data_IF_323986343827
#
_entry.id   IF_323986343827
#
_cell.length_a   1.000
_cell.length_b   1.000
_cell.length_c   1.000
_cell.angle_alpha   90.00
_cell.angle_beta   90.00
_cell.angle_gamma   90.00
#
_symmetry.space_group_name_H-M   'P 1'
#
loop_
_entity.id
_entity.type
_entity.pdbx_description
1 polymer ?
#
# COMPACT_ATOMS: atom_id res chain seq x y z
N UNK A 1 -14.33 10.27 -9.48
CA UNK A 1 -14.72 10.65 -8.25
C UNK A 1 -14.93 9.65 -7.26
N UNK A 2 -14.87 9.68 -5.92
CA UNK A 2 -15.36 8.15 -5.37
C UNK A 2 -16.00 8.60 -4.06
N UNK A 3 -17.09 8.03 -3.94
CA UNK A 3 -17.41 6.51 -4.38
C UNK A 3 -17.76 6.41 -5.98
N UNK A 4 -16.92 5.46 -6.63
CA UNK A 4 -17.16 4.57 -7.92
C UNK A 4 -18.38 3.57 -7.72
N UNK A 5 -19.11 3.70 -8.87
CA UNK A 5 -20.14 2.72 -8.66
C UNK A 5 -20.27 2.36 -9.68
N UNK A 6 -20.75 0.80 -10.46
CA UNK A 6 -21.20 0.03 -11.39
C UNK A 6 -22.10 0.93 -12.21
N UNK A 7 -22.67 0.34 -13.40
CA UNK A 7 -23.47 0.91 -14.34
C UNK A 7 -25.08 0.69 -13.44
N UNK A 8 -25.72 0.02 -12.82
CA UNK A 8 -26.94 -0.06 -12.09
C UNK A 8 -26.85 0.48 -10.60
N UNK A 9 -25.69 0.92 -10.00
CA UNK A 9 -25.59 1.25 -9.12
C UNK A 9 -25.76 0.42 -7.65
N UNK A 10 -25.24 -0.74 -8.14
CA UNK A 10 -25.25 -1.88 -6.96
C UNK A 10 -24.20 -1.97 -6.44
N UNK A 11 -22.97 -2.13 -7.07
CA UNK A 11 -21.68 -2.19 -6.24
C UNK A 11 -20.73 -0.76 -6.50
N UNK A 12 -20.80 -0.13 -5.24
CA UNK A 12 -19.85 0.72 -4.88
C UNK A 12 -18.03 0.29 -4.64
N UNK A 13 -17.70 1.24 -4.57
CA UNK A 13 -16.48 1.15 -3.81
C UNK A 13 -15.44 2.59 -3.67
N UNK A 14 -15.05 2.84 -2.49
CA UNK A 14 -13.77 3.46 -1.97
C UNK A 14 -12.66 3.17 -1.53
N UNK A 15 -11.82 3.48 -2.64
CA UNK A 15 -10.19 2.69 -2.63
C UNK A 15 -8.86 3.89 -2.46
N UNK A 16 -8.27 3.64 -1.86
CA UNK A 16 -7.26 4.01 -1.70
C UNK A 16 -5.56 2.93 -2.74
N UNK A 17 -5.08 3.32 -3.30
CA UNK A 17 -3.92 2.85 -3.60
C UNK A 17 -3.59 2.75 -5.40
N UNK A 18 -3.11 1.91 -5.87
CA UNK A 18 -2.65 1.48 -7.27
C UNK A 18 -2.38 -0.20 -7.87
N UNK A 19 -3.61 -0.47 -8.66
CA UNK A 19 -3.53 -1.89 -9.17
C UNK A 19 -2.76 -1.92 -10.46
N UNK A 20 -1.22 -2.28 -10.22
CA UNK A 20 -0.51 -2.03 -11.60
C UNK A 20 -1.07 -3.25 -13.06
N UNK A 21 -1.51 -4.16 -12.71
CA UNK A 21 -2.16 -4.85 -13.27
C UNK A 21 -3.63 -4.92 -13.89
N UNK A 22 -3.63 -4.00 -13.75
CA UNK A 22 -5.55 -3.23 -14.30
C UNK A 22 -5.64 -2.81 -15.75
N UNK A 23 -4.48 -3.02 -16.78
CA UNK A 23 -4.89 -2.84 -17.75
C UNK A 23 -5.18 -4.68 -18.22
N UNK A 24 -4.61 -5.47 -17.66
CA UNK A 24 -4.44 -7.22 -17.99
C UNK A 24 -5.64 -7.52 -17.68
N UNK A 25 -6.39 -7.09 -16.54
CA UNK A 25 -7.37 -7.59 -15.74
C UNK A 25 -8.48 -6.58 -16.57
N UNK A 26 -8.57 -5.50 -17.13
CA UNK A 26 -9.40 -4.70 -17.84
C UNK A 26 -9.68 -5.42 -19.49
N UNK A 27 -8.46 -5.98 -19.62
CA UNK A 27 -8.85 -6.99 -21.27
C UNK A 27 -9.39 -8.16 -20.82
N UNK A 28 -9.55 -8.85 -20.02
CA UNK A 28 -10.44 -10.40 -19.60
C UNK A 28 -11.81 -9.60 -19.20
N UNK A 29 -12.02 -8.49 -18.38
CA UNK A 29 -13.19 -8.24 -17.63
C UNK A 29 -14.09 -7.60 -19.29
N UNK A 30 -13.37 -7.11 -20.23
CA UNK A 30 -14.08 -6.88 -21.61
C UNK A 30 -14.43 -7.62 -22.30
N UNK A 31 -13.85 -8.78 -22.10
CA UNK A 31 -13.68 -10.00 -23.47
C UNK A 31 -15.07 -11.00 -22.32
N UNK A 32 -15.42 -10.78 -21.57
CA UNK A 32 -16.17 -10.86 -20.56
C UNK A 32 -17.63 -10.56 -20.52
N UNK A 33 -17.58 -10.00 -21.18
CA UNK A 33 -18.65 -8.63 -21.78
C UNK A 33 -19.06 -7.39 -20.58
N UNK A 34 -18.22 -7.06 -19.61
CA UNK A 34 -18.23 -5.62 -19.04
C UNK A 34 -18.20 -4.70 -20.17
N UNK A 35 -18.81 -3.47 -19.41
CA UNK A 35 -18.00 -2.14 -20.19
C UNK A 35 -17.69 -1.05 -19.39
N UNK A 36 -16.65 -0.75 -19.77
CA UNK A 36 -15.95 0.34 -19.07
C UNK A 36 -16.68 2.09 -19.31
N UNK A 37 -16.59 2.83 -18.87
CA UNK A 37 -16.92 3.99 -18.87
C UNK A 37 -15.53 4.66 -18.79
N UNK A 38 -14.55 4.21 -18.42
CA UNK A 38 -12.90 5.00 -18.21
C UNK A 38 -12.13 4.83 -18.90
N UNK A 39 -11.19 5.39 -19.75
CA UNK A 39 -10.05 4.42 -20.66
C UNK A 39 -8.97 3.95 -19.89
N UNK A 40 -8.61 4.24 -18.40
CA UNK A 40 -7.22 3.91 -18.06
C UNK A 40 -7.33 3.57 -16.04
N UNK A 41 -8.81 3.67 -15.71
CA UNK A 41 -8.71 3.58 -14.27
C UNK A 41 -8.86 2.31 -14.00
N UNK A 42 -7.83 2.17 -13.04
CA UNK A 42 -7.61 0.65 -12.08
C UNK A 42 -9.08 0.52 -11.06
N UNK A 43 -9.52 1.34 -10.42
CA UNK A 43 -10.40 1.48 -9.53
C UNK A 43 -11.87 0.77 -10.26
N UNK A 44 -12.11 0.70 -11.73
CA UNK A 44 -12.97 0.82 -12.38
C UNK A 44 -12.96 -1.09 -12.19
N UNK A 45 -11.96 -1.79 -12.54
CA UNK A 45 -11.17 -2.65 -12.36
C UNK A 45 -12.22 -3.42 -11.55
N UNK A 46 -12.04 -2.83 -9.67
CA UNK A 46 -12.21 -3.70 -8.91
C UNK A 46 -13.60 -3.77 -8.80
N UNK A 47 -14.68 -2.67 -9.46
CA UNK A 47 -15.83 -2.87 -9.53
C UNK A 47 -16.50 -3.70 -10.28
N UNK A 48 -15.80 -3.68 -11.71
CA UNK A 48 -16.14 -5.00 -12.35
C UNK A 48 -15.68 -6.34 -12.54
N UNK A 49 -14.22 -6.26 -11.73
CA UNK A 49 -13.90 -7.54 -11.01
C UNK A 49 -14.43 -8.36 -10.22
N UNK A 50 -15.28 -7.40 -9.44
CA UNK A 50 -16.16 -7.96 -7.92
C UNK A 50 -17.10 -8.43 -8.88
N UNK A 51 -18.11 -7.70 -9.57
CA UNK A 51 -19.34 -8.72 -10.24
C UNK A 51 -18.97 -9.81 -10.83
N UNK A 52 -17.89 -10.48 -11.45
CA UNK A 52 -16.93 -11.12 -11.67
C UNK A 52 -16.61 -12.36 -11.29
N UNK A 53 -16.14 -12.21 -9.91
CA UNK A 53 -15.22 -13.33 -8.93
C UNK A 53 -15.18 -13.15 -8.11
N UNK A 54 -16.09 -11.82 -7.28
CA UNK A 54 -16.39 -11.70 -5.63
C UNK A 54 -15.01 -11.71 -5.40
N UNK A 55 -15.34 -12.28 -3.85
CA UNK A 55 -13.52 -12.81 -3.41
C UNK A 55 -12.67 -13.21 -4.27
N UNK A 56 -12.63 -13.49 -5.18
CA UNK A 56 -11.69 -14.06 -6.00
C UNK A 56 -10.73 -13.33 -6.54
N UNK A 57 -11.50 -11.73 -7.00
CA UNK A 57 -10.73 -10.91 -7.41
C UNK A 57 -9.69 -10.90 -6.54
N UNK A 58 -9.41 -10.95 -5.56
CA UNK A 58 -8.30 -10.47 -4.85
C UNK A 58 -7.15 -10.84 -4.58
N UNK A 59 -7.32 -12.71 -5.25
CA UNK A 59 -5.67 -13.33 -5.13
C UNK A 59 -5.29 -12.76 -6.66
N UNK A 60 -6.12 -12.14 -7.72
CA UNK A 60 -6.12 -11.99 -9.16
C UNK A 60 -5.40 -10.00 -9.10
N UNK A 61 -5.17 -9.42 -8.23
CA UNK A 61 -4.61 -8.15 -8.14
C UNK A 61 -3.19 -8.41 -7.71
N UNK A 62 -2.59 -7.37 -8.18
CA UNK A 62 -1.57 -6.71 -8.07
C UNK A 62 -1.34 -5.77 -7.91
N UNK A 63 -0.65 -5.29 -6.72
CA UNK A 63 -0.84 -3.59 -6.23
C UNK A 63 -1.00 -3.26 -5.34
N UNK A 64 -0.72 -2.12 -4.51
CA UNK A 64 -0.84 -1.02 -3.28
C UNK A 64 -2.27 -1.04 -3.00
N UNK A 65 -3.24 -1.58 -2.48
CA UNK A 65 -4.77 -1.25 -2.11
C UNK A 65 -4.94 -1.48 -0.92
N UNK A 66 -6.12 -0.49 -0.45
CA UNK A 66 -7.37 -0.27 0.38
C UNK A 66 -8.15 -0.09 0.11
N UNK A 67 -9.33 -1.12 0.31
CA UNK A 67 -10.50 -0.94 -0.34
C UNK A 67 -11.74 -1.17 0.41
N UNK A 68 -12.78 -0.55 0.33
CA UNK A 68 -14.22 -0.54 0.76
C UNK A 68 -15.23 -0.89 -0.19
N UNK A 69 -15.93 -1.54 -0.12
CA UNK A 69 -16.49 -2.66 -1.79
C UNK A 69 -18.24 -2.64 -0.40
N UNK A 70 -19.21 -1.82 -1.15
CA UNK A 70 -20.40 -2.09 -0.32
C UNK A 70 -21.22 -2.79 -2.01
N UNK A 71 -21.13 -3.80 -1.90
CA UNK A 71 -22.54 -4.77 -2.79
C UNK A 71 -23.66 -4.90 -1.65
N UNK A 72 -24.72 -4.18 -2.94
CA UNK A 72 -25.90 -3.81 -2.30
C UNK A 72 -27.06 -5.25 -2.60
N UNK A 73 -26.86 -5.95 -3.90
CA UNK A 73 -27.51 -7.00 -3.88
C UNK A 73 -27.08 -8.15 -3.05
N UNK A 74 -25.80 -8.38 -2.65
CA UNK A 74 -25.58 -9.28 -1.19
C UNK A 74 -25.75 -8.83 -0.40
N UNK A 75 -26.13 -7.55 -0.04
CA UNK A 75 -26.07 -6.95 1.13
C UNK A 75 -24.41 -7.04 2.36
N UNK A 76 -23.59 -6.73 1.44
CA UNK A 76 -22.01 -7.05 1.79
C UNK A 76 -21.35 -6.15 1.92
N UNK A 77 -20.28 -5.82 2.97
CA UNK A 77 -19.72 -4.59 3.05
C UNK A 77 -18.44 -5.32 2.88
N UNK A 78 -17.07 -5.33 2.38
CA UNK A 78 -16.16 -5.40 1.55
C UNK A 78 -15.05 -4.88 2.35
N UNK A 79 -14.15 -4.75 3.27
CA UNK A 79 -13.13 -4.31 3.76
C UNK A 79 -11.94 -5.24 3.14
N UNK A 80 -10.87 -4.65 2.20
CA UNK A 80 -9.10 -5.39 1.45
C UNK A 80 -8.80 -4.78 1.91
N UNK A 81 -7.20 -5.31 2.24
CA UNK A 81 -5.86 -4.91 2.50
C UNK A 81 -4.98 -6.00 1.37
N UNK A 82 -3.90 -5.22 1.03
CA UNK A 82 -3.04 -5.64 -0.24
C UNK A 82 -2.22 -6.38 1.09
N UNK A 83 -1.32 -7.54 -0.05
CA UNK A 83 -0.78 -8.52 0.40
C UNK A 83 0.63 -7.78 1.65
N UNK A 84 1.05 -6.83 1.36
CA UNK A 84 2.15 -6.36 2.29
C UNK A 84 1.78 -5.72 3.12
N UNK A 85 0.13 -4.98 2.88
CA UNK A 85 -0.04 -4.02 3.47
C UNK A 85 0.37 -2.67 3.72
N UNK A 86 1.07 -2.34 2.71
CA UNK A 86 1.36 -1.56 1.70
C UNK A 86 0.25 -0.01 2.04
N UNK A 87 -0.81 -0.48 2.10
CA UNK A 87 -2.26 0.75 2.06
C UNK A 87 -2.49 0.58 3.44
N UNK A 88 -2.95 1.54 4.45
CA UNK A 88 -3.52 1.41 5.85
C UNK A 88 -4.85 1.27 5.49
N UNK A 89 -5.80 0.49 6.52
CA UNK A 89 -7.09 0.45 6.99
C UNK A 89 -7.14 0.09 8.22
N UNK A 90 -7.79 1.16 9.37
CA UNK A 90 -8.32 0.96 10.36
C UNK A 90 -9.55 0.82 10.51
N UNK A 91 -10.51 0.14 11.64
CA UNK A 91 -11.76 0.05 11.55
C UNK A 91 -11.91 -0.57 12.93
N UNK A 92 -13.44 0.16 13.38
CA UNK A 92 -14.18 0.02 14.60
C UNK A 92 -15.37 -0.57 14.59
N UNK A 93 -15.66 -2.16 15.00
CA UNK A 93 -17.07 -1.99 14.76
C UNK A 93 -17.90 -2.41 16.17
N UNK A 94 -19.26 -2.07 16.37
CA UNK A 94 -20.22 -1.74 17.22
C UNK A 94 -21.58 -2.75 16.91
N UNK A 95 -22.06 -2.46 17.84
CA UNK A 95 -23.78 -3.36 17.46
C UNK A 95 -24.39 -2.05 16.76
N UNK A 96 -24.24 -1.32 16.55
CA UNK A 96 -25.10 0.48 15.87
C UNK A 96 -23.94 -0.17 14.43
N UNK A 97 -23.30 -0.19 14.18
CA UNK A 97 -22.57 -0.20 12.49
C UNK A 97 -20.97 -0.34 13.07
N UNK A 98 -20.50 -0.02 12.02
CA UNK A 98 -19.06 -0.01 11.25
C UNK A 98 -18.37 1.34 11.30
N UNK A 99 -17.02 1.48 11.41
CA UNK A 99 -16.56 3.09 10.91
C UNK A 99 -15.55 2.36 10.40
N UNK A 100 -14.80 2.27 9.14
CA UNK A 100 -13.23 2.28 9.05
C UNK A 100 -12.39 3.57 8.03
N UNK A 101 -11.28 4.00 8.41
CA UNK A 101 -10.42 4.50 7.28
C UNK A 101 -9.11 4.02 7.24
N UNK A 102 -8.37 5.16 6.19
CA UNK A 102 -7.02 5.02 6.47
C UNK A 102 -5.88 5.15 6.95
N UNK A 103 -6.48 6.10 7.93
CA UNK A 103 -6.13 6.95 9.33
C UNK A 103 -6.89 6.54 10.41
N UNK A 104 -6.11 6.03 11.38
CA UNK A 104 -6.47 5.89 12.81
C UNK A 104 -7.22 7.08 13.46
N UNK A 105 -6.41 8.13 13.38
CA UNK A 105 -7.01 9.51 13.82
C UNK A 105 -8.32 10.14 13.20
N UNK A 106 -8.81 9.58 11.75
CA UNK A 106 -9.94 9.73 11.46
C UNK A 106 -11.08 8.55 12.05
N UNK A 107 -10.73 7.26 12.22
CA UNK A 107 -11.85 6.74 12.79
C UNK A 107 -11.83 6.90 14.49
N UNK A 108 -11.08 7.43 14.86
CA UNK A 108 -11.07 7.97 16.41
C UNK A 108 -11.84 9.72 16.68
N UNK A 109 -12.01 10.36 15.44
CA UNK A 109 -13.24 11.11 15.52
C UNK A 109 -14.32 10.56 15.50
N UNK A 110 -14.53 9.12 15.74
CA UNK A 110 -16.16 9.03 16.03
C UNK A 110 -16.59 8.90 17.30
N UNK A 111 -17.73 9.78 17.33
CA UNK A 111 -18.33 10.17 18.45
C UNK A 111 -18.41 8.59 19.44
N UNK A 112 -18.12 7.72 19.06
CA UNK A 112 -18.53 6.41 19.98
C UNK A 112 -17.02 5.91 20.48
N UNK A 113 -16.01 6.68 19.88
CA UNK A 113 -14.45 6.61 20.25
C UNK A 113 -13.93 7.73 21.10
N UNK A 114 -15.01 8.56 21.48
CA UNK A 114 -13.75 10.09 22.31
C UNK A 114 -13.32 9.25 23.88
N UNK A 115 -13.55 7.94 23.98
CA UNK A 115 -12.82 7.64 25.56
C UNK A 115 -12.29 6.19 25.08
N UNK A 116 -11.89 6.21 24.03
CA UNK A 116 -11.42 4.85 23.38
C UNK A 116 -9.83 5.09 24.50
N UNK A 117 -9.82 3.66 24.86
CA UNK A 117 -8.77 2.98 26.27
C UNK A 117 -7.68 2.90 25.26
N UNK A 118 -6.34 3.05 26.23
CA UNK A 118 -5.29 2.73 25.40
C UNK A 118 -5.17 0.83 25.53
N UNK A 119 -4.40 0.53 24.12
CA UNK A 119 -3.96 -0.83 24.63
C UNK A 119 -2.75 -1.35 25.39
N UNK A 120 -2.78 -1.20 26.85
CA UNK A 120 -1.06 -1.54 27.23
C UNK A 120 -0.27 -2.58 26.52
N UNK A 121 -1.40 -3.72 26.05
CA UNK A 121 -0.49 -5.00 25.40
C UNK A 121 0.06 -4.54 24.11
N UNK A 122 -0.81 -3.77 23.28
CA UNK A 122 0.23 -2.87 22.09
C UNK A 122 1.00 -2.20 22.29
N UNK A 123 1.35 -1.37 23.40
CA UNK A 123 2.68 -0.50 23.78
C UNK A 123 3.34 -1.68 24.08
N UNK A 124 3.49 -2.59 25.03
CA UNK A 124 4.19 -3.25 24.85
C UNK A 124 5.02 -4.47 23.83
N UNK A 125 4.08 -4.42 22.77
CA UNK A 125 4.44 -4.85 21.60
C UNK A 125 5.27 -3.75 20.50
N UNK A 126 5.08 -2.08 20.31
CA UNK A 126 5.31 -1.29 19.92
C UNK A 126 6.86 -1.49 20.55
N UNK A 127 6.86 -1.27 22.15
CA UNK A 127 8.28 -1.31 22.20
C UNK A 127 9.49 -2.30 22.30
N UNK A 128 8.65 -3.29 21.60
CA UNK A 128 9.62 -4.77 21.35
C UNK A 128 9.59 -4.62 20.33
N UNK A 129 8.89 -3.78 18.87
CA UNK A 129 8.97 -3.95 17.40
C UNK A 129 9.47 -3.19 16.58
N UNK A 130 9.00 -1.62 17.59
CA UNK A 130 9.04 -0.09 16.94
C UNK A 130 7.99 -0.05 15.92
N UNK A 131 7.14 -0.87 16.24
CA UNK A 131 6.22 -0.47 15.17
C UNK A 131 4.48 -1.06 16.00
N UNK A 132 2.86 -1.15 15.75
CA UNK A 132 1.98 -1.47 16.25
C UNK A 132 1.35 -3.03 14.90
N UNK A 133 1.90 -4.43 15.36
CA UNK A 133 1.73 -5.38 14.62
C UNK A 133 0.18 -5.54 14.30
N UNK A 134 -0.71 -5.40 12.66
CA UNK A 134 -1.54 -5.84 12.63
C UNK A 134 -2.64 -7.39 13.74
N UNK A 135 -3.63 -7.24 14.39
CA UNK A 135 -4.44 -6.30 13.73
C UNK A 135 -4.39 -5.19 15.25
N UNK A 136 -3.15 -4.65 15.91
CA UNK A 136 -3.23 -4.44 16.76
C UNK A 136 -3.27 -2.93 16.71
N UNK A 137 -3.76 -1.85 17.17
CA UNK A 137 -3.72 -0.27 17.44
C UNK A 137 -3.32 0.09 18.70
N UNK A 138 -2.95 1.40 19.15
CA UNK A 138 -2.66 2.03 20.56
C UNK A 138 -4.00 1.51 21.27
N UNK A 139 -5.21 1.54 20.31
CA UNK A 139 -6.58 1.44 20.49
C UNK A 139 -6.98 0.25 21.07
N UNK A 140 -7.70 -0.44 22.11
CA UNK A 140 -8.21 -0.96 22.69
C UNK A 140 -9.35 -2.40 21.38
N UNK A 141 -10.56 -0.75 21.01
CA UNK A 141 -11.50 -1.03 20.17
C UNK A 141 -11.18 -0.06 18.62
N UNK A 142 -9.88 -0.55 18.52
CA UNK A 142 -9.74 0.05 17.13
C UNK A 142 -8.77 -1.28 16.30
N UNK A 143 -9.20 -1.66 15.93
CA UNK A 143 -8.41 -2.71 14.79
C UNK A 143 -7.77 -2.07 13.55
N UNK A 144 -6.82 -3.18 13.10
CA UNK A 144 -6.08 -2.56 11.71
C UNK A 144 -6.37 -4.02 11.17
N UNK A 145 -6.62 -4.04 9.57
CA UNK A 145 -7.16 -4.94 9.01
C UNK A 145 -5.43 -5.86 8.53
N UNK A 146 -5.54 -6.71 8.94
CA UNK A 146 -3.99 -7.31 8.47
C UNK A 146 -4.29 -7.35 7.14
N UNK A 147 -2.88 -7.40 6.35
CA UNK A 147 -2.39 -7.65 5.30
C UNK A 147 -2.87 -9.24 4.65
N UNK A 148 -3.13 -9.20 3.72
CA UNK A 148 -3.51 -10.19 2.62
C UNK A 148 -4.82 -10.70 3.15
N UNK A 149 -5.84 -9.66 4.44
CA UNK A 149 -7.01 -10.38 4.14
C UNK A 149 -7.86 -9.36 3.80
N UNK A 150 -9.48 -9.47 3.63
CA UNK A 150 -10.36 -9.28 3.39
C UNK A 150 -11.34 -9.37 4.72
N UNK A 151 -12.02 -8.55 5.01
CA UNK A 151 -12.99 -8.90 6.11
C UNK A 151 -14.56 -8.33 5.64
N UNK A 152 -15.24 -9.49 5.24
CA UNK A 152 -16.38 -9.43 4.77
C UNK A 152 -17.72 -9.20 6.31
N UNK A 153 -18.36 -8.12 5.87
CA UNK A 153 -19.57 -7.51 6.82
C UNK A 153 -20.43 -7.84 6.11
N UNK A 154 -21.94 -8.94 7.00
CA UNK A 154 -23.22 -9.12 6.75
C UNK A 154 -24.00 -7.84 6.82
N UNK A 155 -24.88 -6.97 6.20
CA UNK A 155 -25.65 -5.42 6.59
C UNK A 155 -26.49 -5.90 6.97
N UNK A 156 -27.14 -6.68 7.18
CA UNK A 156 -28.25 -7.02 8.03
C UNK A 156 -28.11 -7.39 9.79
N UNK A 157 -27.04 -8.41 9.72
CA UNK A 157 -26.78 -8.53 10.71
C UNK A 157 -25.49 -8.20 11.64
N UNK A 158 -24.72 -7.50 11.12
CA UNK A 158 -23.36 -6.87 10.97
C UNK A 158 -22.36 -7.94 11.68
N UNK A 159 -22.65 -8.83 11.52
CA UNK A 159 -21.58 -10.26 11.51
C UNK A 159 -20.66 -10.23 10.32
N UNK A 160 -18.95 -10.23 10.81
CA UNK A 160 -18.05 -10.26 10.50
C UNK A 160 -17.33 -11.42 10.44
N UNK A 161 -16.92 -11.38 8.95
CA UNK A 161 -15.96 -12.80 8.75
C UNK A 161 -14.71 -12.43 8.21
N UNK A 162 -13.45 -13.13 8.91
CA UNK A 162 -12.18 -12.81 8.19
C UNK A 162 -11.72 -13.70 7.18
N UNK A 163 -11.41 -13.33 6.35
CA UNK A 163 -11.00 -14.25 4.94
C UNK A 163 -9.06 -13.63 5.09
N UNK A 164 -8.43 -14.69 4.95
CA UNK A 164 -6.97 -14.62 4.61
C UNK A 164 -7.25 -14.80 2.85
N UNK A 165 -6.70 -14.18 2.06
CA UNK A 165 -6.36 -14.16 0.60
C UNK A 165 -5.06 -14.86 -0.02
N UNK A 166 -4.35 -14.05 1.40
CA UNK A 166 -2.68 -14.51 1.05
C UNK A 166 -1.90 -14.44 1.86
N UNK A 167 -0.99 -15.06 1.92
CA UNK A 167 -0.02 -15.27 3.29
C UNK A 167 1.66 -15.17 2.81
N UNK A 168 2.40 -14.57 3.48
CA UNK A 168 3.90 -14.75 2.72
C UNK A 168 4.63 -16.02 3.66
N UNK A 169 4.99 -17.25 2.86
CA UNK A 169 4.99 -18.71 3.74
C UNK A 169 6.49 -18.60 2.61
N UNK A 170 7.70 -18.63 3.55
CA UNK A 170 8.98 -19.26 3.25
C UNK A 170 8.62 -21.18 3.30
N UNK A 171 8.94 -21.75 2.36
CA UNK A 171 9.09 -23.35 2.50
C UNK A 171 10.44 -23.95 2.13
N UNK A 172 10.69 -24.04 3.46
CA UNK A 172 12.22 -24.68 3.69
C UNK A 172 12.28 -26.59 2.21
N UNK A 173 12.98 -26.30 1.84
CA UNK A 173 13.12 -27.99 0.27
C UNK A 173 12.46 -27.50 -0.42
N UNK A 174 12.15 -26.31 -0.80
CA UNK A 174 11.52 -25.81 -2.02
C UNK A 174 12.13 -24.84 -2.73
N UNK A 175 13.93 -24.76 -2.45
CA UNK A 175 14.44 -23.56 -3.63
C UNK A 175 14.27 -23.92 -5.19
N UNK A 176 14.32 -22.82 -5.52
CA UNK A 176 14.14 -23.07 -7.09
C UNK A 176 15.25 -24.07 -7.58
N UNK A 177 15.04 -24.51 -8.79
CA UNK A 177 16.20 -25.50 -9.47
C UNK A 177 17.03 -24.27 -9.87
N UNK A 178 18.47 -24.82 -10.16
CA UNK A 178 19.64 -23.86 -10.76
C UNK A 178 20.19 -23.78 -9.45
N UNK A 179 21.38 -22.88 -10.04
CA UNK A 179 22.87 -22.39 -9.51
C UNK A 179 22.46 -20.79 -9.42
N UNK A 180 23.26 -20.00 -8.31
CA UNK A 180 23.32 -18.40 -7.82
C UNK A 180 23.26 -17.51 -9.12
N UNK A 181 23.74 -18.03 -10.52
CA UNK A 181 23.68 -17.52 -11.80
C UNK A 181 22.40 -17.43 -12.09
N UNK A 182 21.59 -18.20 -12.51
CA UNK A 182 19.93 -18.45 -12.86
C UNK A 182 19.15 -17.70 -11.86
N UNK A 183 19.65 -17.49 -10.46
CA UNK A 183 18.50 -17.48 -9.69
C UNK A 183 18.94 -15.81 -9.43
N UNK A 184 19.96 -15.48 -9.94
CA UNK A 184 20.42 -13.65 -10.02
C UNK A 184 19.38 -13.34 -11.66
N UNK A 185 19.22 -13.58 -12.64
CA UNK A 185 18.93 -13.27 -13.60
C UNK A 185 17.61 -13.88 -13.68
N UNK A 186 17.04 -14.59 -13.21
CA UNK A 186 15.52 -14.17 -12.75
C UNK A 186 14.95 -13.39 -11.80
N UNK A 187 15.79 -13.01 -10.50
CA UNK A 187 15.58 -11.82 -9.64
C UNK A 187 16.02 -10.37 -10.61
N UNK A 188 16.43 -10.34 -11.48
CA UNK A 188 16.83 -9.01 -12.46
C UNK A 188 15.51 -9.10 -13.01
N UNK A 189 15.02 -10.14 -13.82
CA UNK A 189 13.78 -10.13 -14.67
C UNK A 189 12.35 -9.92 -13.72
N UNK A 190 12.20 -10.49 -12.19
CA UNK A 190 10.86 -10.17 -11.89
C UNK A 190 10.94 -8.66 -11.44
N UNK A 191 12.36 -7.82 -11.18
CA UNK A 191 12.54 -6.95 -10.53
C UNK A 191 12.64 -5.76 -11.66
N UNK A 192 12.87 -5.89 -13.28
CA UNK A 192 12.35 -5.34 -14.33
C UNK A 192 11.18 -5.25 -14.37
N UNK A 193 10.75 -6.50 -14.20
CA UNK A 193 9.12 -6.65 -14.37
C UNK A 193 8.11 -5.51 -13.36
N UNK A 194 8.77 -5.82 -12.06
CA UNK A 194 8.46 -5.03 -11.22
C UNK A 194 8.03 -3.46 -11.00
N UNK A 195 9.79 -3.06 -11.21
CA UNK A 195 9.69 -1.35 -11.74
C UNK A 195 8.67 -1.01 -13.09
N UNK A 196 8.77 -1.64 -13.78
CA UNK A 196 7.98 -1.02 -15.13
C UNK A 196 6.77 -0.72 -15.23
N UNK A 197 6.39 -2.16 -14.50
CA UNK A 197 4.64 -1.90 -13.52
C UNK A 197 4.76 -0.83 -12.75
N UNK A 198 5.57 -0.13 -12.34
CA UNK A 198 5.07 1.10 -11.30
C UNK A 198 5.85 2.25 -11.55
N UNK A 199 6.21 2.17 -13.13
CA UNK A 199 6.69 3.52 -13.97
C UNK A 199 5.03 3.94 -14.74
N UNK A 200 4.52 2.60 -14.85
CA UNK A 200 2.85 3.40 -15.65
C UNK A 200 2.33 4.59 -14.64
N UNK A 201 2.33 5.46 -14.84
CA UNK A 201 1.54 6.31 -14.28
C UNK A 201 1.14 7.65 -14.86
N UNK A 202 0.08 8.71 -14.71
CA UNK A 202 -0.46 9.54 -15.52
C UNK A 202 -0.18 10.53 -14.81
N UNK A 203 1.09 10.65 -13.47
CA UNK A 203 1.59 11.54 -13.18
C UNK A 203 3.54 11.55 -12.93
N UNK A 204 4.03 12.80 -13.01
CA UNK A 204 5.28 12.38 -12.98
C UNK A 204 5.89 11.83 -11.82
N UNK A 205 6.38 11.10 -12.10
CA UNK A 205 7.64 9.88 -10.98
C UNK A 205 8.52 10.29 -10.42
N UNK A 206 8.49 10.00 -9.06
CA UNK A 206 10.12 10.91 -8.66
C UNK A 206 10.78 9.28 -7.75
N UNK A 207 11.48 8.80 -7.67
CA UNK A 207 12.40 7.64 -6.84
C UNK A 207 13.10 8.60 -5.88
N UNK A 208 12.68 8.00 -4.35
CA UNK A 208 13.73 8.57 -3.56
C UNK A 208 14.83 7.46 -3.55
N UNK A 209 16.03 7.89 -3.21
CA UNK A 209 17.55 7.75 -3.69
C UNK A 209 18.41 7.61 -1.93
N UNK A 210 18.40 6.42 -1.56
CA UNK A 210 19.38 6.65 -0.40
C UNK A 210 20.99 6.69 -1.08
N UNK A 211 21.18 5.95 -2.04
CA UNK A 211 22.79 5.57 -2.23
C UNK A 211 22.94 4.23 -1.77
N UNK A 212 21.90 3.70 -1.41
CA UNK A 212 21.73 1.88 -0.38
C UNK A 212 21.98 1.20 -1.98
N UNK A 213 21.82 0.05 -1.72
CA UNK A 213 21.74 -1.25 -2.85
C UNK A 213 20.37 -1.59 -3.19
N UNK A 214 19.47 -1.41 -2.15
CA UNK A 214 17.85 -1.55 -2.87
C UNK A 214 17.13 -0.32 -3.86
N UNK A 215 17.33 0.80 -3.53
CA UNK A 215 17.22 1.93 -3.99
C UNK A 215 17.97 2.29 -5.36
N UNK A 216 19.85 1.72 -5.16
CA UNK A 216 20.02 1.92 -6.80
C UNK A 216 19.60 0.78 -7.51
N UNK A 217 19.44 -0.37 -7.32
CA UNK A 217 19.17 -1.33 -8.04
C UNK A 217 17.38 -0.50 -8.83
N UNK A 218 16.60 -0.07 -7.70
CA UNK A 218 15.14 0.40 -8.66
C UNK A 218 15.68 1.06 -9.29
N UNK A 219 16.94 2.22 -9.03
CA UNK A 219 17.14 3.45 -10.37
C UNK A 219 17.48 3.07 -11.50
N UNK A 220 18.84 1.55 -10.90
CA UNK A 220 19.08 1.52 -12.25
C UNK A 220 18.23 0.57 -13.50
N UNK A 221 17.34 -0.42 -12.86
CA UNK A 221 16.35 -0.82 -13.88
C UNK A 221 15.22 0.45 -14.24
N UNK A 222 14.75 1.41 -13.57
CA UNK A 222 13.99 2.13 -14.03
C UNK A 222 15.14 2.91 -15.01
N UNK A 223 16.32 3.21 -15.41
CA UNK A 223 17.13 3.35 -16.64
C UNK A 223 16.72 2.78 -17.60
N UNK A 224 17.09 1.23 -17.37
CA UNK A 224 16.95 0.69 -18.43
C UNK A 224 15.63 0.87 -19.13
N UNK A 225 14.54 1.14 -18.22
CA UNK A 225 13.24 1.41 -19.53
C UNK A 225 12.47 3.07 -19.41
N UNK A 226 13.40 4.04 -18.77
CA UNK A 226 13.03 5.15 -19.45
C UNK A 226 14.28 5.58 -20.07
N UNK A 227 14.20 7.25 -20.27
CA UNK A 227 15.41 7.55 -20.61
C UNK A 227 15.81 8.31 -19.26
N UNK A 228 17.08 8.60 -18.77
CA UNK A 228 17.76 8.84 -17.96
C UNK A 228 17.29 9.87 -17.15
N UNK A 229 17.78 11.33 -18.50
CA UNK A 229 16.67 12.03 -18.45
C UNK A 229 15.63 13.26 -17.72
N UNK A 230 14.90 11.55 -17.76
CA UNK A 230 13.32 11.91 -17.49
C UNK A 230 13.44 11.11 -16.10
N UNK A 231 14.34 10.78 -15.73
CA UNK A 231 13.75 10.07 -14.23
C UNK A 231 14.08 11.37 -13.36
N UNK A 232 13.64 11.51 -12.41
CA UNK A 232 14.08 12.35 -11.16
C UNK A 232 14.38 11.69 -9.87
N UNK A 233 15.09 11.85 -9.46
CA UNK A 233 15.50 11.22 -8.25
C UNK A 233 15.21 11.95 -7.38
N UNK A 234 15.09 12.05 -5.53
CA UNK A 234 14.90 12.87 -4.69
C UNK A 234 15.76 11.95 -3.28
N UNK A 235 16.45 12.81 -2.76
CA UNK A 235 17.62 12.45 -1.29
C UNK A 235 17.11 13.40 -0.17
N UNK A 236 17.49 12.98 1.25
CA UNK A 236 17.78 13.51 2.41
C UNK A 236 19.09 13.53 2.68
N UNK A 237 19.55 14.57 2.78
CA UNK A 237 20.90 14.65 3.58
C UNK A 237 21.05 15.08 5.07
N UNK A 238 21.70 15.01 5.91
CA UNK A 238 21.73 16.21 6.61
C UNK A 238 23.19 16.45 7.06
N UNK A 239 23.38 17.32 8.02
CA UNK A 239 24.04 18.53 8.20
C UNK A 239 25.64 17.47 8.84
N UNK A 240 25.12 16.42 9.69
CA UNK A 240 25.68 15.39 10.89
C UNK A 240 26.17 14.31 10.13
N UNK A 241 27.71 14.25 9.60
CA UNK A 241 28.37 13.77 8.23
C UNK A 241 28.16 12.08 8.61
N UNK A 242 28.03 11.58 10.07
CA UNK A 242 27.43 10.48 10.48
C UNK A 242 26.51 9.79 10.25
N UNK A 243 25.74 10.56 9.30
CA UNK A 243 24.13 10.34 9.42
C UNK A 243 23.82 10.40 7.92
N UNK A 244 24.80 11.11 7.05
CA UNK A 244 24.85 11.65 5.80
C UNK A 244 25.42 10.59 5.19
N UNK A 245 24.05 10.10 3.92
CA UNK A 245 24.28 9.20 2.57
C UNK A 245 24.02 9.80 1.64
N UNK A 246 24.19 11.08 1.19
CA UNK A 246 23.82 12.11 0.30
C UNK A 246 24.88 11.67 -1.24
N UNK A 247 25.97 11.82 -0.40
CA UNK A 247 26.70 11.54 -1.49
C UNK A 247 26.72 10.44 -2.70
N UNK A 248 26.57 9.27 -1.62
CA UNK A 248 26.66 7.52 -2.75
C UNK A 248 25.21 8.17 -3.29
N UNK A 249 24.19 9.01 -2.58
CA UNK A 249 22.51 9.08 -3.41
C UNK A 249 23.23 9.90 -5.10
N UNK A 250 24.32 11.23 -4.98
CA UNK A 250 24.71 11.94 -5.73
C UNK A 250 25.55 10.79 -6.56
N UNK A 251 26.35 10.31 -6.32
CA UNK A 251 27.22 9.72 -7.37
C UNK A 251 26.47 8.33 -8.15
N UNK A 252 25.54 7.64 -7.61
CA UNK A 252 24.54 6.60 -8.38
C UNK A 252 23.62 7.52 -9.14
N UNK A 253 22.80 8.98 -8.96
CA UNK A 253 21.76 9.94 -9.69
C UNK A 253 23.27 10.12 -10.98
N UNK A 254 24.71 10.66 -10.51
CA UNK A 254 24.87 10.97 -11.95
C UNK A 254 25.64 10.04 -12.70
N UNK A 255 25.62 8.72 -12.13
CA UNK A 255 26.32 7.16 -12.85
C UNK A 255 24.87 7.24 -14.16
N UNK A 256 23.87 7.32 -13.31
CA UNK A 256 22.29 7.09 -14.22
C UNK A 256 22.30 7.73 -14.96
N UNK A 257 22.85 9.38 -14.88
CA UNK A 257 22.08 10.70 -15.64
C UNK A 257 20.83 11.26 -15.28
N UNK A 258 20.52 10.90 -13.87
CA UNK A 258 18.55 11.63 -13.04
C UNK A 258 18.86 12.61 -13.12
N UNK A 259 17.70 13.53 -13.06
CA UNK A 259 17.73 14.89 -12.46
C UNK A 259 17.58 14.59 -11.03
N UNK A 260 18.76 14.50 -10.25
CA UNK A 260 19.07 14.09 -8.74
C UNK A 260 18.24 15.82 -8.04
N UNK A 261 17.59 15.99 -7.28
CA UNK A 261 17.04 16.61 -6.12
C UNK A 261 17.86 16.50 -4.42
N UNK A 262 18.60 16.87 -4.28
CA UNK A 262 18.87 16.72 -3.13
C UNK A 262 18.77 18.11 -1.78
N UNK A 263 17.66 17.40 -0.63
CA UNK A 263 17.55 18.25 0.24
C UNK A 263 18.14 18.19 1.80
N UNK A 264 19.19 19.27 2.36
CA UNK A 264 19.95 18.95 3.52
C UNK A 264 18.85 19.92 4.22
N UNK A 265 18.89 18.68 5.84
CA UNK A 265 18.19 18.33 6.83
C UNK A 265 18.79 19.36 7.84
N UNK A 266 19.07 20.55 8.74
CA UNK A 266 19.68 20.67 9.92
C UNK A 266 18.52 20.23 11.19
N UNK A 267 19.24 19.99 12.30
CA UNK A 267 18.87 20.20 13.77
C UNK A 267 17.57 21.40 13.50
N UNK A 268 17.29 22.12 13.68
CA UNK A 268 16.20 22.68 13.42
C UNK A 268 15.04 22.36 12.91
N UNK A 269 15.23 22.05 11.51
CA UNK A 269 13.86 21.15 10.79
C UNK A 269 13.80 20.10 11.10
N UNK A 270 14.57 19.09 11.85
CA UNK A 270 14.07 17.93 12.66
C UNK A 270 13.13 17.99 14.14
N UNK A 271 13.71 19.16 14.81
CA UNK A 271 13.25 19.36 15.92
C UNK A 271 11.81 19.94 16.02
N UNK A 272 11.77 21.22 14.59
CA UNK A 272 10.39 21.32 14.37
C UNK A 272 9.12 20.22 13.98
N UNK A 273 9.96 19.55 13.22
CA UNK A 273 9.33 17.94 12.51
C UNK A 273 8.76 17.06 13.82
N UNK A 274 9.85 17.29 14.70
CA UNK A 274 9.41 16.00 15.57
C UNK A 274 8.29 17.05 16.60
N UNK A 275 8.43 18.49 17.17
CA UNK A 275 6.85 18.84 17.31
C UNK A 275 5.84 18.63 16.82
N UNK A 276 6.02 18.71 15.82
CA UNK A 276 4.40 18.20 15.07
C UNK A 276 4.26 16.96 14.48
N UNK A 277 5.08 15.75 14.59
CA UNK A 277 5.32 14.68 14.30
C UNK A 277 3.85 14.06 14.74
N UNK A 278 3.27 13.88 15.96
CA UNK A 278 1.60 13.32 16.25
C UNK A 278 0.55 13.79 15.42
N UNK A 279 0.61 14.93 14.77
CA UNK A 279 -0.42 15.50 13.75
C UNK A 279 -0.58 14.79 12.28
N UNK A 280 1.10 14.72 12.02
CA UNK A 280 0.95 14.33 10.74
C UNK A 280 1.71 12.59 10.56
N UNK A 281 1.52 11.88 11.47
CA UNK A 281 1.60 10.72 12.06
C UNK A 281 0.46 10.03 12.72
N UNK A 282 -0.36 9.10 12.79
CA UNK A 282 -0.90 8.27 13.43
C UNK A 282 -0.59 6.88 14.48
N UNK A 283 0.36 6.48 13.85
CA UNK A 283 1.44 5.59 14.71
C UNK A 283 2.45 5.82 14.98
N UNK A 284 3.41 6.25 15.98
CA UNK A 284 4.84 6.56 15.89
C UNK A 284 5.61 5.04 15.03
N UNK A 285 6.71 5.12 14.54
CA UNK A 285 7.70 4.11 13.86
C UNK A 285 8.72 4.30 15.22
N UNK A 286 9.41 3.13 15.21
CA UNK A 286 10.90 3.17 16.03
C UNK A 286 12.02 2.75 15.16
N UNK A 287 11.73 4.04 13.50
CA UNK A 287 13.10 3.86 13.63
C UNK A 287 13.30 5.05 12.71
#
# INVERSE_FOLDING_TARGET
AQPMWNEDGRVGIVFNGMIYNHAVLRRELIARGHVFRSHHSDTEVLVHGWEEWGLGLLERLNGMFAFALLDRTQARLILARDRFGEKPIFYFRSPKGLVFASELSSVRKHPSLADAAMDPAAIRKYLAYGFFPAPLTPYKSIEKLPQGHALEIDLGTLEARLHQYWSFAIKPGQEPEGGPEEWAEQLDSLLTQAVSLRLDSDRPLGIFLSGGLDSSTILSHAAQLRPAGEIDTFAIGFQEASFDESAYAAQMAEHVGSRHHLQICGLDAVRDLMTNLPAIIDEPLGD
#
